data_IF_024819306630
#
_entry.id   IF_024819306630
#
_cell.length_a   1.000
_cell.length_b   1.000
_cell.length_c   1.000
_cell.angle_alpha   90.00
_cell.angle_beta   90.00
_cell.angle_gamma   90.00
#
_symmetry.space_group_name_H-M   'P 1'
#
loop_
_entity.id
_entity.type
_entity.pdbx_description
1 polymer ?
#
# COMPACT_ATOMS: atom_id res chain seq x y z
N UNK A 1 -7.60 -4.64 -36.71
CA UNK A 1 -6.17 -5.47 -36.93
C UNK A 1 -5.56 -3.85 -36.49
N UNK A 2 -4.33 -4.62 -36.03
CA UNK A 2 -3.20 -3.52 -35.84
C UNK A 2 -1.83 -3.96 -36.15
N UNK A 3 -1.40 -3.00 -37.00
CA UNK A 3 -0.28 -3.57 -37.49
C UNK A 3 1.31 -3.44 -36.96
N UNK A 4 2.60 -3.57 -36.63
CA UNK A 4 3.51 -3.63 -36.12
C UNK A 4 4.79 -4.79 -36.53
N UNK A 5 5.98 -3.62 -36.72
CA UNK A 5 6.73 -4.34 -37.94
C UNK A 5 6.72 -5.05 -39.12
N UNK A 6 5.47 -4.67 -39.87
CA UNK A 6 4.94 -4.69 -41.41
C UNK A 6 4.27 -6.15 -41.05
N UNK A 7 3.53 -6.54 -39.59
CA UNK A 7 2.71 -7.62 -39.17
C UNK A 7 1.43 -7.52 -38.78
N UNK A 8 0.54 -8.01 -39.38
CA UNK A 8 -1.02 -7.53 -38.97
C UNK A 8 -1.39 -8.61 -38.06
N UNK A 9 -1.87 -8.12 -37.04
CA UNK A 9 -2.40 -9.39 -35.59
C UNK A 9 -3.60 -8.33 -35.81
N UNK A 10 -4.56 -9.20 -35.26
CA UNK A 10 -6.49 -9.39 -34.39
C UNK A 10 -6.32 -8.73 -33.57
N UNK A 11 -6.97 -7.45 -32.60
CA UNK A 11 -6.87 -7.48 -31.10
C UNK A 11 -8.56 -7.14 -31.49
N UNK A 12 -8.84 -8.12 -30.45
CA UNK A 12 -10.30 -8.18 -30.00
C UNK A 12 -10.74 -7.76 -28.75
N UNK A 13 -9.62 -7.12 -27.82
CA UNK A 13 -9.69 -7.01 -26.59
C UNK A 13 -9.42 -5.84 -26.63
N UNK A 14 -9.53 -4.78 -27.60
CA UNK A 14 -8.76 -3.08 -27.63
C UNK A 14 -9.57 -2.26 -26.75
N UNK A 15 -10.86 -2.68 -26.69
CA UNK A 15 -12.19 -2.21 -26.92
C UNK A 15 -11.95 -1.99 -25.01
N UNK A 16 -11.98 -3.09 -24.23
CA UNK A 16 -10.98 -2.96 -23.04
C UNK A 16 -10.49 -1.42 -22.61
N UNK A 17 -9.75 -1.09 -23.46
CA UNK A 17 -8.73 -0.02 -22.94
C UNK A 17 -9.17 1.14 -22.68
N UNK A 18 -9.36 1.31 -21.31
CA UNK A 18 -9.72 2.98 -20.96
C UNK A 18 -8.61 3.97 -20.82
N UNK A 19 -9.36 4.88 -22.29
CA UNK A 19 -7.90 5.55 -22.58
C UNK A 19 -7.63 6.66 -21.27
N UNK A 20 -8.82 7.29 -20.25
CA UNK A 20 -8.34 8.30 -19.41
C UNK A 20 -8.72 7.31 -17.90
N UNK A 21 -7.69 5.84 -17.78
CA UNK A 21 -7.87 5.76 -16.67
C UNK A 21 -7.51 6.67 -15.39
N UNK A 22 -6.43 7.44 -15.70
CA UNK A 22 -6.57 8.38 -14.53
C UNK A 22 -7.56 9.06 -13.79
N UNK A 23 -8.26 9.42 -14.87
CA UNK A 23 -9.41 10.26 -14.53
C UNK A 23 -10.50 9.25 -14.05
N UNK A 24 -10.83 8.17 -14.46
CA UNK A 24 -11.77 6.88 -14.07
C UNK A 24 -11.27 6.39 -12.84
N UNK A 25 -9.78 6.48 -12.20
CA UNK A 25 -9.62 6.42 -10.70
C UNK A 25 -9.85 6.85 -10.32
N UNK A 26 -10.02 8.44 -10.19
CA UNK A 26 -10.50 9.40 -9.54
C UNK A 26 -11.89 9.39 -9.11
N UNK A 27 -12.80 9.58 -10.61
CA UNK A 27 -14.52 8.88 -10.07
C UNK A 27 -14.72 8.13 -11.36
N UNK A 28 -15.10 7.02 -11.06
CA UNK A 28 -15.54 5.91 -11.02
C UNK A 28 -16.84 5.89 -11.95
N UNK A 29 -17.66 6.93 -12.11
CA UNK A 29 -18.51 7.17 -12.72
C UNK A 29 -18.05 7.42 -14.56
N UNK A 30 -16.78 7.87 -14.51
CA UNK A 30 -16.01 8.00 -16.00
C UNK A 30 -15.75 6.91 -16.62
N UNK A 31 -16.13 5.48 -16.04
CA UNK A 31 -15.75 4.25 -16.32
C UNK A 31 -16.60 4.04 -17.86
N UNK A 32 -15.81 3.46 -19.00
CA UNK A 32 -16.90 3.05 -20.34
C UNK A 32 -18.09 2.38 -19.60
N UNK A 33 -19.01 2.65 -19.69
CA UNK A 33 -20.43 1.79 -19.78
C UNK A 33 -20.26 0.18 -19.96
N UNK A 34 -19.70 -0.03 -21.32
CA UNK A 34 -19.71 -1.41 -21.51
C UNK A 34 -17.98 -2.14 -20.63
N UNK A 35 -17.45 -1.20 -20.52
CA UNK A 35 -16.41 -1.74 -19.99
C UNK A 35 -16.73 -2.16 -18.63
N UNK A 36 -17.23 -1.41 -17.83
CA UNK A 36 -18.45 -1.30 -16.67
C UNK A 36 -19.00 -2.92 -16.85
N UNK A 37 -19.96 -3.20 -17.59
CA UNK A 37 -20.83 -4.25 -18.00
C UNK A 37 -19.73 -5.38 -17.92
N UNK A 38 -19.08 -5.35 -18.71
CA UNK A 38 -18.22 -6.49 -19.17
C UNK A 38 -17.45 -7.21 -17.51
N UNK A 39 -16.92 -5.96 -16.98
CA UNK A 39 -16.14 -6.72 -15.87
C UNK A 39 -17.66 -6.81 -14.56
N UNK A 40 -18.54 -6.51 -14.42
CA UNK A 40 -19.87 -7.14 -13.50
C UNK A 40 -19.98 -8.49 -14.26
N UNK A 41 -20.21 -8.63 -15.58
CA UNK A 41 -20.49 -10.09 -15.90
C UNK A 41 -19.12 -11.10 -15.59
N UNK A 42 -17.99 -10.82 -15.66
CA UNK A 42 -16.82 -11.33 -15.29
C UNK A 42 -16.99 -12.13 -13.61
N UNK A 43 -16.85 -10.42 -12.92
CA UNK A 43 -17.50 -11.33 -11.44
C UNK A 43 -18.44 -11.86 -11.49
N UNK A 44 -19.33 -11.62 -11.92
CA UNK A 44 -20.44 -12.82 -11.58
C UNK A 44 -20.42 -14.11 -11.81
N UNK A 45 -19.91 -14.26 -13.39
CA UNK A 45 -19.29 -15.94 -13.69
C UNK A 45 -18.53 -16.23 -12.26
N UNK A 46 -17.10 -15.37 -12.20
CA UNK A 46 -16.18 -15.70 -10.97
C UNK A 46 -16.82 -16.03 -9.95
N UNK A 47 -18.18 -15.06 -9.27
CA UNK A 47 -19.08 -15.55 -8.19
C UNK A 47 -19.80 -17.12 -8.40
N UNK A 48 -20.12 -17.48 -9.10
CA UNK A 48 -20.93 -18.25 -9.06
C UNK A 48 -20.44 -19.54 -9.44
N UNK A 49 -19.03 -19.51 -10.39
CA UNK A 49 -18.04 -20.54 -10.02
C UNK A 49 -17.40 -21.33 -8.55
N UNK A 50 -17.09 -19.73 -8.18
CA UNK A 50 -16.69 -20.03 -6.57
C UNK A 50 -17.37 -20.31 -5.92
N UNK A 51 -18.39 -20.15 -5.78
CA UNK A 51 -19.77 -20.20 -4.76
C UNK A 51 -19.47 -21.09 -3.97
N UNK A 52 -19.29 -22.58 -4.15
CA UNK A 52 -19.00 -23.58 -2.92
C UNK A 52 -17.63 -23.60 -2.45
N UNK A 53 -16.80 -22.37 -2.72
CA UNK A 53 -15.89 -22.52 -1.95
C UNK A 53 -15.63 -21.77 -0.89
N UNK A 54 -16.80 -20.83 -0.73
CA UNK A 54 -16.94 -19.65 0.17
C UNK A 54 -16.56 -20.28 1.49
N UNK A 55 -16.80 -21.26 2.14
CA UNK A 55 -16.53 -21.80 3.49
C UNK A 55 -15.25 -22.05 3.48
N UNK A 56 -14.63 -22.91 2.34
CA UNK A 56 -12.97 -22.98 2.54
C UNK A 56 -12.48 -21.63 2.48
N UNK A 57 -12.71 -20.83 1.88
CA UNK A 57 -12.32 -19.99 1.46
C UNK A 57 -12.20 -19.02 2.80
N UNK A 58 -12.61 -18.97 3.55
CA UNK A 58 -13.57 -18.20 4.79
C UNK A 58 -12.51 -18.57 6.00
N UNK A 59 -12.40 -20.33 6.12
CA UNK A 59 -11.70 -21.20 6.99
C UNK A 59 -10.20 -20.94 6.45
N UNK A 60 -9.87 -20.61 5.27
CA UNK A 60 -8.39 -20.64 4.83
C UNK A 60 -7.81 -18.68 5.56
N UNK A 61 -8.75 -18.22 5.50
CA UNK A 61 -8.51 -16.85 5.33
C UNK A 61 -8.32 -16.82 7.18
N UNK A 62 -9.33 -17.00 8.16
CA UNK A 62 -9.47 -16.97 9.31
C UNK A 62 -7.86 -17.88 9.57
N UNK A 63 -7.61 -19.15 9.19
CA UNK A 63 -6.40 -19.99 9.75
C UNK A 63 -5.21 -19.03 9.19
N UNK A 64 -5.22 -18.48 8.14
CA UNK A 64 -3.88 -17.78 7.43
C UNK A 64 -3.73 -16.59 8.58
N UNK A 65 -4.63 -15.68 8.68
CA UNK A 65 -4.86 -14.65 9.56
C UNK A 65 -4.43 -14.87 11.15
N UNK A 66 -4.50 -16.36 11.63
CA UNK A 66 -5.08 -16.42 13.14
C UNK A 66 -3.03 -16.95 13.26
N UNK A 67 -2.34 -16.96 12.09
CA UNK A 67 -0.77 -16.77 12.23
C UNK A 67 0.05 -15.79 12.03
N UNK A 68 -0.60 -14.77 11.98
CA UNK A 68 -0.43 -13.07 12.14
C UNK A 68 0.00 -12.80 13.30
N UNK A 69 1.23 -12.68 13.86
CA UNK A 69 1.46 -11.60 15.26
C UNK A 69 0.94 -10.36 14.96
N UNK A 70 0.15 -9.87 15.44
CA UNK A 70 -0.64 -8.63 15.53
C UNK A 70 0.71 -7.24 15.66
N UNK A 71 1.03 -8.10 17.41
CA UNK A 71 2.11 -7.37 17.84
C UNK A 71 3.84 -7.93 17.44
N UNK A 72 4.05 -7.26 16.93
CA UNK A 72 5.18 -7.44 16.57
C UNK A 72 6.80 -6.22 16.91
N UNK A 73 8.05 -7.27 16.79
CA UNK A 73 8.71 -5.94 16.49
C UNK A 73 9.84 -6.83 15.82
N UNK A 74 10.62 -5.87 14.67
CA UNK A 74 11.63 -6.40 14.07
C UNK A 74 12.92 -6.09 15.01
N UNK A 75 13.89 -6.92 14.76
CA UNK A 75 15.35 -7.13 15.01
C UNK A 75 15.84 -5.76 14.77
N UNK A 76 16.28 -5.06 15.56
CA UNK A 76 17.62 -3.48 15.51
C UNK A 76 18.42 -4.01 14.67
N UNK A 77 18.69 -2.92 13.95
CA UNK A 77 19.82 -2.96 12.81
C UNK A 77 20.49 -1.35 13.13
N UNK A 78 21.79 -1.50 13.08
CA UNK A 78 22.81 -0.68 13.58
C UNK A 78 22.87 0.84 12.00
N UNK A 79 22.89 1.36 12.57
CA UNK A 79 23.06 2.50 11.47
C UNK A 79 23.74 3.66 11.80
N UNK A 80 25.11 4.20 11.51
CA UNK A 80 25.72 5.16 12.03
C UNK A 80 25.56 5.10 13.83
N UNK A 81 24.96 6.38 14.50
CA UNK A 81 25.46 6.46 15.95
C UNK A 81 24.16 5.73 16.59
N UNK A 82 23.02 5.25 15.78
CA UNK A 82 21.42 4.83 15.78
C UNK A 82 21.14 3.46 16.23
N UNK A 83 20.51 2.62 16.79
CA UNK A 83 19.76 0.79 16.65
C UNK A 83 18.73 1.54 16.03
N UNK A 84 17.98 1.24 15.12
CA UNK A 84 16.64 1.23 14.54
C UNK A 84 16.29 -0.12 14.17
N UNK A 85 14.70 0.35 14.78
CA UNK A 85 13.62 -1.25 14.64
C UNK A 85 12.46 -1.16 14.18
N UNK A 86 11.55 -1.63 13.91
CA UNK A 86 10.13 -1.49 13.37
C UNK A 86 8.92 -1.94 14.61
N UNK A 87 8.13 -1.50 14.94
CA UNK A 87 7.30 -2.31 15.78
C UNK A 87 5.56 -2.01 15.04
N UNK A 88 5.26 -3.04 15.10
CA UNK A 88 3.33 -3.50 14.86
C UNK A 88 2.71 -3.19 16.05
N UNK A 89 1.25 -3.11 16.04
CA UNK A 89 0.40 -2.96 17.04
C UNK A 89 -0.82 -3.80 17.01
N UNK A 90 -1.32 -4.51 17.50
CA UNK A 90 -2.60 -5.02 17.14
C UNK A 90 -4.00 -3.86 16.53
N UNK A 91 -3.74 -3.58 16.72
CA UNK A 91 -4.98 -2.23 16.66
C UNK A 91 -4.36 -1.29 15.59
N UNK A 92 -2.95 -1.09 15.29
CA UNK A 92 -2.63 -0.12 14.22
C UNK A 92 -3.24 -0.50 12.74
N UNK A 93 -2.70 -0.30 11.76
CA UNK A 93 -2.72 -0.34 10.71
C UNK A 93 -1.54 0.12 10.08
N UNK A 94 -0.49 0.75 10.55
CA UNK A 94 0.41 0.98 10.12
C UNK A 94 1.78 0.94 10.87
N UNK A 95 2.97 0.84 10.69
CA UNK A 95 4.24 0.34 11.94
C UNK A 95 4.33 1.64 12.29
N UNK A 96 5.23 1.40 13.14
CA UNK A 96 6.20 2.31 13.88
C UNK A 96 7.52 2.34 13.64
N UNK A 97 8.31 3.39 13.73
CA UNK A 97 9.83 3.34 13.59
C UNK A 97 10.27 3.76 14.76
N UNK A 98 11.14 3.19 15.20
CA UNK A 98 11.78 3.32 16.80
C UNK A 98 13.38 3.19 16.16
N UNK A 99 14.29 4.52 17.18
CA UNK A 99 15.45 3.89 17.31
C UNK A 99 16.08 4.02 18.87
N UNK A 100 17.25 3.61 19.17
CA UNK A 100 18.07 4.52 20.14
C UNK A 100 19.80 4.58 19.69
N UNK A 101 19.99 5.16 20.55
CA UNK A 101 20.83 5.61 20.34
C UNK A 101 21.98 4.45 21.20
N UNK A 102 23.18 4.21 20.41
CA UNK A 102 23.89 3.21 20.40
C UNK A 102 24.87 3.16 21.91
N UNK A 103 24.43 2.21 22.94
CA UNK A 103 24.92 2.40 24.32
C UNK A 103 23.49 3.31 25.19
N UNK A 104 22.60 3.57 24.86
CA UNK A 104 21.74 4.60 25.68
C UNK A 104 20.55 2.97 26.14
N UNK A 105 19.56 3.10 26.90
CA UNK A 105 18.55 2.54 26.85
C UNK A 105 17.30 3.60 26.91
N UNK A 106 17.24 4.94 26.11
CA UNK A 106 16.23 5.65 25.88
C UNK A 106 16.02 5.25 24.47
N UNK A 107 14.43 5.16 24.37
CA UNK A 107 14.12 4.48 23.58
C UNK A 107 13.30 6.29 22.38
N UNK A 108 13.18 6.42 21.50
CA UNK A 108 12.81 7.77 20.34
C UNK A 108 11.97 7.24 19.44
N UNK A 109 10.55 7.23 19.68
CA UNK A 109 9.34 6.97 18.14
C UNK A 109 9.46 8.19 17.41
N UNK A 110 10.56 7.43 16.12
CA UNK A 110 10.98 8.81 15.14
C UNK A 110 9.83 8.87 14.12
N UNK A 111 8.78 7.99 13.96
CA UNK A 111 7.74 7.95 13.80
C UNK A 111 6.66 6.77 13.63
N UNK A 112 5.42 7.30 13.59
CA UNK A 112 4.17 6.40 13.72
C UNK A 112 2.84 6.38 13.07
N UNK A 113 2.92 5.92 11.88
CA UNK A 113 2.23 5.57 10.59
C UNK A 113 0.42 6.47 11.10
N UNK A 114 -0.10 5.50 12.13
CA UNK A 114 -1.55 5.72 12.50
C UNK A 114 -1.70 7.11 12.85
N UNK A 115 -0.84 7.61 13.64
CA UNK A 115 -0.89 9.49 14.29
C UNK A 115 -0.62 10.17 12.73
N UNK A 116 0.05 10.00 11.86
CA UNK A 116 0.46 10.92 10.57
C UNK A 116 -1.18 10.00 10.13
N UNK A 117 -1.52 9.36 9.69
CA UNK A 117 -3.02 9.14 9.01
C UNK A 117 -4.13 9.98 9.38
N UNK A 118 -4.02 9.97 11.21
CA UNK A 118 -4.78 11.03 11.66
C UNK A 118 -4.61 12.18 11.17
N UNK A 119 -3.40 12.69 11.52
CA UNK A 119 -3.39 14.39 11.29
C UNK A 119 -3.70 14.78 9.77
N UNK A 120 -3.76 13.77 8.32
CA UNK A 120 -3.94 14.09 7.33
C UNK A 120 -5.16 14.16 6.95
N UNK A 121 -6.00 13.38 7.94
CA UNK A 121 -7.61 12.99 7.56
C UNK A 121 -8.04 12.53 5.89
N UNK A 122 -7.15 11.81 5.78
CA UNK A 122 -7.05 11.59 4.27
C UNK A 122 -7.99 10.32 4.37
N UNK A 123 -8.52 9.61 2.99
CA UNK A 123 -8.91 8.30 3.34
C UNK A 123 -8.42 7.22 2.95
N UNK A 124 -6.96 7.87 1.76
CA UNK A 124 -6.13 6.94 1.66
C UNK A 124 -4.74 7.54 1.77
N UNK A 125 -3.97 6.64 2.70
CA UNK A 125 -2.77 7.13 2.88
C UNK A 125 -1.64 5.54 3.01
N UNK A 126 -0.89 6.47 2.07
CA UNK A 126 0.31 5.26 2.02
C UNK A 126 1.39 5.33 2.31
N UNK A 127 2.40 4.69 2.76
CA UNK A 127 4.10 5.05 3.31
C UNK A 127 4.94 4.12 2.43
N UNK A 128 5.87 4.97 1.51
CA UNK A 128 6.54 4.29 1.21
C UNK A 128 7.96 4.38 1.75
N UNK A 129 9.45 4.29 1.53
CA UNK A 129 10.65 4.53 1.84
C UNK A 129 10.60 5.59 3.64
N UNK A 130 11.37 5.53 4.59
CA UNK A 130 11.90 5.72 5.32
C UNK A 130 13.12 5.95 5.45
N UNK A 131 13.97 7.01 5.15
CA UNK A 131 15.50 7.52 5.28
C UNK A 131 16.39 8.46 6.13
N UNK A 132 16.98 7.81 6.60
CA UNK A 132 17.39 8.74 7.89
C UNK A 132 18.57 9.00 6.89
N UNK A 133 18.79 10.77 7.21
CA UNK A 133 19.79 11.52 6.49
C UNK A 133 21.39 10.69 7.62
N UNK A 134 22.04 10.92 6.95
CA UNK A 134 23.95 10.59 7.55
C UNK A 134 24.36 11.39 8.42
N UNK A 135 23.77 12.35 8.84
CA UNK A 135 24.01 13.25 10.26
C UNK A 135 23.03 12.67 11.25
N UNK A 136 22.17 11.65 10.97
CA UNK A 136 21.28 11.84 11.78
C UNK A 136 20.38 12.40 12.92
N UNK A 137 19.82 13.59 11.96
CA UNK A 137 18.74 14.75 12.35
C UNK A 137 17.69 14.74 11.61
N UNK A 138 17.58 14.10 10.20
CA UNK A 138 16.55 14.33 9.16
C UNK A 138 15.85 12.87 9.01
N UNK A 139 14.48 12.74 9.15
CA UNK A 139 14.41 11.92 8.40
C UNK A 139 12.91 12.01 7.46
N UNK A 140 13.76 11.29 6.11
CA UNK A 140 13.25 11.71 4.39
C UNK A 140 11.97 10.37 4.47
N UNK A 141 11.03 11.22 4.21
CA UNK A 141 9.20 10.11 4.25
C UNK A 141 8.97 10.09 2.56
N UNK A 142 8.87 9.12 2.05
CA UNK A 142 7.87 9.15 1.09
C UNK A 142 6.38 8.90 1.13
N UNK A 143 5.30 9.94 0.76
CA UNK A 143 4.24 9.46 1.31
C UNK A 143 3.23 9.17 -0.09
N UNK A 144 2.22 8.79 0.05
CA UNK A 144 1.01 9.06 -1.08
C UNK A 144 -0.16 8.90 -0.13
N UNK A 145 -1.14 10.03 -0.94
CA UNK A 145 -2.57 9.96 -0.19
C UNK A 145 -3.47 10.54 -1.41
N UNK A 146 -4.30 10.06 -1.51
CA UNK A 146 -5.56 10.91 -2.19
C UNK A 146 -6.03 12.08 -1.97
N UNK A 147 -6.18 13.13 -2.55
CA UNK A 147 -5.69 12.88 -4.33
C UNK A 147 -4.55 12.28 -4.56
N UNK A 148 -3.80 12.19 -5.47
CA UNK A 148 -2.59 11.32 -6.11
C UNK A 148 -1.54 12.64 -5.70
N UNK A 149 -1.09 13.46 -5.15
CA UNK A 149 0.24 13.87 -4.50
C UNK A 149 1.11 12.79 -4.06
N UNK A 150 2.01 12.69 -4.82
CA UNK A 150 3.27 12.44 -3.88
C UNK A 150 4.47 13.47 -3.08
N UNK A 151 4.27 13.56 -1.93
CA UNK A 151 5.11 14.29 -1.31
C UNK A 151 6.44 13.74 -0.67
N UNK A 152 7.61 14.27 -1.04
CA UNK A 152 8.89 14.10 0.05
C UNK A 152 8.70 14.66 1.20
N UNK A 153 8.42 14.85 2.15
CA UNK A 153 8.47 15.56 3.67
C UNK A 153 10.13 15.17 4.41
N UNK A 154 10.52 16.28 4.62
CA UNK A 154 11.93 16.14 5.75
C UNK A 154 11.18 16.24 6.81
N UNK A 155 11.74 15.52 7.91
CA UNK A 155 11.19 15.45 9.08
C UNK A 155 12.75 16.16 10.07
N UNK A 156 12.36 17.06 10.62
CA UNK A 156 13.48 17.56 11.79
C UNK A 156 13.42 16.54 13.05
N UNK A 157 14.73 16.19 13.97
CA UNK A 157 14.66 15.52 14.89
C UNK A 157 15.21 16.42 15.75
#
# INVERSE_FOLDING_TARGET
>A
IKTCHNIDWEDNYSWIHQKDILEVLKDKSKLDPEVKKYLEDENAYTDHHLKDTKDIQKKLFDEIKGRIKLEDESLPYKDHTYEYWTKTTAKGNYSIKLRKKIGSENIEEIWNGDKEKEKLKTEYFGVGDLEVSNNDKYLDICRCYLPLNHQLQNILF
#
